data_IF_092273114483
#
_entry.id   IF_092273114483
#
_cell.length_a   1.000
_cell.length_b   1.000
_cell.length_c   1.000
_cell.angle_alpha   90.00
_cell.angle_beta   90.00
_cell.angle_gamma   90.00
#
_symmetry.space_group_name_H-M   'P 1'
#
loop_
_entity.id
_entity.type
_entity.pdbx_description
1 polymer ?
#
# COMPACT_ATOMS: atom_id res chain seq x y z
N UNK A 1 -16.03 -3.97 12.68
CA UNK A 1 -16.96 -4.03 11.51
C UNK A 1 -17.76 -2.49 12.18
N UNK A 2 -17.36 -2.17 13.34
CA UNK A 2 -18.16 -0.84 13.80
C UNK A 2 -17.52 0.54 13.30
N UNK A 3 -16.03 0.19 13.50
CA UNK A 3 -15.44 1.20 13.03
C UNK A 3 -15.38 1.58 11.21
N UNK A 4 -15.73 0.62 10.67
CA UNK A 4 -16.07 0.91 8.83
C UNK A 4 -17.52 1.63 9.05
N UNK A 5 -18.19 1.28 10.09
CA UNK A 5 -19.58 1.97 9.98
C UNK A 5 -19.49 3.36 10.14
N UNK A 6 -18.56 3.93 11.26
CA UNK A 6 -18.37 4.89 11.96
C UNK A 6 -17.46 5.96 10.76
N UNK A 7 -16.19 5.63 9.85
CA UNK A 7 -15.72 5.99 9.05
C UNK A 7 -16.80 6.29 7.86
N UNK A 8 -17.41 5.59 7.27
CA UNK A 8 -18.80 6.09 6.29
C UNK A 8 -19.16 7.36 7.08
N UNK A 9 -19.60 7.39 8.19
CA UNK A 9 -20.52 8.65 8.62
C UNK A 9 -19.39 9.71 8.86
N UNK A 10 -18.27 9.63 9.16
CA UNK A 10 -17.35 10.48 9.19
C UNK A 10 -17.14 11.49 7.99
N UNK A 11 -16.86 10.56 7.26
CA UNK A 11 -16.49 11.11 5.43
C UNK A 11 -17.56 11.82 5.37
N UNK A 12 -18.65 11.38 5.10
CA UNK A 12 -20.61 11.92 5.27
C UNK A 12 -20.36 13.58 5.70
N UNK A 13 -19.92 13.26 7.05
CA UNK A 13 -19.70 14.15 7.39
C UNK A 13 -19.24 15.42 7.07
N UNK A 14 -17.45 15.26 7.44
CA UNK A 14 -16.83 16.27 6.08
C UNK A 14 -17.23 16.23 4.92
N UNK A 15 -17.60 15.90 4.06
CA UNK A 15 -18.35 16.18 2.62
C UNK A 15 -19.36 17.23 2.48
N UNK A 16 -20.53 17.13 3.81
CA UNK A 16 -21.40 17.97 3.71
C UNK A 16 -20.62 19.70 4.51
N UNK A 17 -19.52 19.70 4.93
CA UNK A 17 -18.52 20.36 6.17
C UNK A 17 -18.04 21.43 4.27
N UNK A 18 -17.28 20.19 3.97
CA UNK A 18 -16.78 20.74 2.51
C UNK A 18 -17.47 21.36 1.46
N UNK A 19 -18.97 20.99 0.91
CA UNK A 19 -20.03 21.17 0.41
C UNK A 19 -20.62 22.92 0.88
N UNK A 20 -20.88 22.64 2.27
CA UNK A 20 -21.61 23.78 2.92
C UNK A 20 -20.67 25.15 2.91
N UNK A 21 -19.28 24.86 2.63
CA UNK A 21 -18.39 26.15 2.79
C UNK A 21 -17.25 26.42 1.37
N UNK A 22 -17.91 25.41 0.63
CA UNK A 22 -17.29 25.99 -0.83
C UNK A 22 -16.05 25.72 -1.25
N UNK A 23 -15.55 25.18 -0.06
CA UNK A 23 -14.06 24.51 0.08
C UNK A 23 -13.71 23.26 -0.10
N UNK A 24 -12.75 22.98 -1.23
CA UNK A 24 -12.41 21.54 -1.34
C UNK A 24 -11.91 21.06 -0.12
N UNK A 25 -12.06 19.77 0.37
CA UNK A 25 -11.66 19.16 1.39
C UNK A 25 -10.56 19.14 1.90
N UNK A 26 -9.26 18.78 0.95
CA UNK A 26 -7.52 19.03 1.32
C UNK A 26 -7.58 20.42 1.64
N UNK A 27 -8.20 21.52 1.31
CA UNK A 27 -7.66 22.95 2.13
C UNK A 27 -8.50 22.74 2.90
N UNK A 28 -9.71 22.48 3.64
CA UNK A 28 -10.25 22.13 4.77
C UNK A 28 -9.07 21.73 5.83
N UNK A 29 -8.78 20.93 5.61
CA UNK A 29 -7.16 19.71 5.95
C UNK A 29 -6.14 20.60 6.14
N UNK A 30 -5.55 21.56 5.29
CA UNK A 30 -5.11 22.21 6.05
C UNK A 30 -3.52 21.60 4.68
N UNK A 31 -4.09 21.15 3.41
CA UNK A 31 -3.81 20.95 2.29
C UNK A 31 -2.59 21.47 1.58
N UNK A 32 -1.21 21.46 1.18
CA UNK A 32 -0.55 22.41 0.51
C UNK A 32 -0.27 22.52 -1.13
N UNK A 33 -0.73 21.30 -1.59
CA UNK A 33 -1.16 20.99 -3.10
C UNK A 33 -1.89 19.84 -3.39
N UNK A 34 -2.35 20.96 -4.64
CA UNK A 34 -3.50 19.31 -5.38
C UNK A 34 -2.87 18.76 -6.09
N UNK A 35 -2.02 17.93 -6.04
CA UNK A 35 -1.04 17.02 -7.16
C UNK A 35 -0.54 15.96 -5.88
N UNK A 36 -0.94 14.56 -6.42
CA UNK A 36 0.07 13.77 -5.50
C UNK A 36 0.06 12.37 -6.86
N UNK A 37 1.56 11.94 -6.11
CA UNK A 37 1.97 11.06 -6.65
C UNK A 37 1.26 9.63 -7.26
N UNK A 38 0.89 8.93 -8.20
CA UNK A 38 0.10 8.01 -8.00
C UNK A 38 0.42 6.25 -8.80
N UNK A 39 0.39 5.48 -8.08
CA UNK A 39 0.27 4.03 -9.20
C UNK A 39 -0.39 3.67 -9.32
N UNK A 40 -0.56 2.56 -10.94
CA UNK A 40 -1.65 1.55 -11.41
C UNK A 40 -1.58 0.32 -10.52
N UNK A 41 -2.12 0.10 -10.37
CA UNK A 41 -2.45 -1.27 -9.25
C UNK A 41 -2.90 -2.37 -10.61
N UNK A 42 -2.24 -3.41 -10.96
CA UNK A 42 -2.35 -4.46 -11.46
C UNK A 42 -1.77 -6.02 -11.17
N UNK A 43 -1.02 -6.97 -12.17
CA UNK A 43 -0.51 -8.00 -12.41
C UNK A 43 -2.04 -8.82 -11.37
N UNK A 44 -2.93 -8.93 -11.95
CA UNK A 44 -3.77 -9.91 -10.60
C UNK A 44 -3.56 -11.42 -11.17
N UNK A 45 -3.82 -12.36 -10.67
CA UNK A 45 -3.57 -13.72 -11.18
C UNK A 45 -5.02 -13.16 -12.22
N UNK A 46 -5.27 -14.35 -13.12
CA UNK A 46 -6.45 -14.63 -13.52
C UNK A 46 -6.10 -16.03 -14.92
N UNK A 47 -7.10 -17.00 -15.07
CA UNK A 47 -6.96 -17.77 -15.57
C UNK A 47 -6.39 -17.67 -17.41
N UNK A 48 -5.55 -18.38 -17.71
CA UNK A 48 -5.21 -18.29 -18.36
C UNK A 48 -4.05 -16.83 -19.02
N UNK A 49 -3.88 -16.29 -17.94
CA UNK A 49 -2.73 -15.25 -18.19
C UNK A 49 -1.59 -15.45 -17.49
N UNK A 50 -0.49 -15.98 -18.40
CA UNK A 50 0.56 -16.35 -18.47
C UNK A 50 1.64 -14.68 -18.13
N UNK A 51 3.31 -15.17 -17.94
CA UNK A 51 4.09 -14.53 -17.73
C UNK A 51 4.29 -13.21 -19.08
N UNK A 52 3.91 -13.62 -20.35
CA UNK A 52 4.12 -12.62 -20.72
C UNK A 52 2.80 -11.66 -21.20
N UNK A 53 1.38 -12.33 -21.00
CA UNK A 53 0.07 -11.18 -20.70
C UNK A 53 0.52 -10.01 -19.37
N UNK A 54 0.84 -11.08 -18.20
CA UNK A 54 1.04 -10.31 -17.14
C UNK A 54 2.28 -8.87 -18.16
N UNK A 55 3.09 -9.15 -18.48
CA UNK A 55 4.28 -8.30 -18.75
C UNK A 55 3.85 -7.11 -19.52
N UNK A 56 2.64 -7.51 -20.96
CA UNK A 56 2.29 -6.71 -21.65
C UNK A 56 1.37 -6.12 -21.01
N UNK A 57 0.28 -6.61 -19.81
CA UNK A 57 -0.18 -5.50 -18.83
C UNK A 57 0.16 -4.65 -17.93
N UNK A 58 1.53 -4.81 -17.39
CA UNK A 58 1.94 -4.14 -16.73
C UNK A 58 2.54 -3.20 -17.21
N UNK A 59 3.34 -3.51 -18.72
CA UNK A 59 4.38 -2.59 -19.83
C UNK A 59 3.08 -1.59 -19.96
N UNK A 60 1.72 -1.75 -20.14
CA UNK A 60 0.24 -0.86 -21.14
C UNK A 60 -0.15 0.11 -19.96
N UNK A 61 0.58 0.19 -18.92
CA UNK A 61 -0.08 1.09 -17.74
C UNK A 61 1.15 2.19 -17.70
N UNK A 62 2.33 2.27 -18.70
CA UNK A 62 3.02 3.24 -18.78
C UNK A 62 2.68 4.45 -20.06
N UNK A 63 1.72 3.67 -20.94
CA UNK A 63 1.02 4.05 -22.00
C UNK A 63 0.01 5.38 -21.49
N UNK A 64 -0.55 5.33 -20.61
CA UNK A 64 -1.22 6.29 -19.70
C UNK A 64 -0.14 6.96 -19.14
N UNK A 65 0.90 7.08 -18.79
CA UNK A 65 1.59 7.79 -17.95
C UNK A 65 2.00 7.26 -16.85
N UNK A 66 2.22 6.50 -16.47
CA UNK A 66 2.35 5.91 -14.47
C UNK A 66 3.76 5.67 -14.96
N UNK A 67 4.25 6.30 -13.86
CA UNK A 67 6.14 6.06 -13.16
C UNK A 67 6.10 5.29 -11.90
N UNK A 68 4.71 4.39 -11.60
CA UNK A 68 4.84 3.36 -10.18
C UNK A 68 3.65 2.51 -10.95
N UNK A 69 4.00 1.39 -10.86
CA UNK A 69 3.25 -0.18 -10.72
C UNK A 69 3.43 -1.03 -9.40
N UNK A 70 2.40 -1.52 -8.95
CA UNK A 70 1.68 -2.34 -8.06
C UNK A 70 1.49 -3.91 -9.22
N UNK A 71 2.19 -5.02 -8.60
CA UNK A 71 1.27 -6.41 -9.16
C UNK A 71 1.15 -7.25 -7.88
N UNK A 72 0.20 -8.17 -7.93
CA UNK A 72 0.05 -8.89 -6.83
C UNK A 72 1.07 -10.61 -6.79
N UNK A 73 1.48 -10.49 -5.49
CA UNK A 73 1.94 -11.74 -5.39
C UNK A 73 1.68 -12.90 -4.55
N UNK A 74 1.90 -14.09 -4.27
CA UNK A 74 1.70 -14.69 -2.79
C UNK A 74 0.34 -15.71 -3.71
N UNK A 75 0.04 -15.70 -4.62
CA UNK A 75 -0.82 -16.46 -5.36
C UNK A 75 -0.82 -17.90 -6.26
N UNK A 76 0.80 -17.68 -6.15
CA UNK A 76 1.35 -19.46 -6.29
C UNK A 76 3.10 -19.40 -5.60
N UNK A 77 3.34 -21.01 -6.38
CA UNK A 77 4.51 -21.46 -5.56
C UNK A 77 5.47 -19.79 -5.56
N UNK A 78 6.24 -20.15 -4.55
CA UNK A 78 7.61 -18.38 -4.46
C UNK A 78 8.38 -18.36 -5.78
N UNK A 79 9.12 -19.68 -6.29
CA UNK A 79 9.93 -19.27 -7.44
C UNK A 79 9.40 -18.38 -8.65
N UNK A 80 7.65 -19.06 -8.75
CA UNK A 80 6.83 -18.35 -9.40
C UNK A 80 6.74 -17.32 -9.75
N UNK A 81 6.18 -16.85 -8.18
CA UNK A 81 6.32 -15.42 -8.45
C UNK A 81 7.77 -14.63 -8.34
N UNK A 82 8.40 -14.72 -7.56
CA UNK A 82 10.27 -14.72 -8.60
C UNK A 82 10.31 -14.20 -9.81
N UNK A 83 9.44 -15.41 -10.39
CA UNK A 83 9.69 -14.96 -12.12
C UNK A 83 8.68 -14.48 -12.44
N UNK A 84 7.49 -14.25 -11.71
CA UNK A 84 6.38 -13.22 -12.18
C UNK A 84 7.02 -11.79 -11.80
N UNK A 85 8.13 -11.36 -10.90
CA UNK A 85 8.63 -10.11 -10.98
C UNK A 85 9.40 -9.76 -11.31
N UNK A 86 9.96 -10.63 -12.36
CA UNK A 86 11.48 -10.10 -13.51
C UNK A 86 10.73 -10.19 -14.34
N UNK A 87 9.92 -10.78 -15.05
CA UNK A 87 9.69 -10.62 -16.45
C UNK A 87 8.63 -9.15 -16.61
N UNK A 88 8.25 -8.44 -15.07
CA UNK A 88 7.53 -7.27 -14.73
C UNK A 88 8.67 -6.14 -15.03
N UNK A 89 9.87 -6.18 -14.19
CA UNK A 89 11.04 -5.49 -13.73
C UNK A 89 11.51 -5.59 -15.23
N UNK A 90 11.57 -6.34 -16.37
CA UNK A 90 12.16 -6.38 -17.02
C UNK A 90 10.93 -6.12 -18.47
N UNK A 91 9.91 -5.74 -18.12
CA UNK A 91 8.75 -5.12 -19.18
C UNK A 91 8.83 -3.57 -18.99
N UNK A 92 9.04 -3.08 -17.94
CA UNK A 92 8.74 -1.55 -17.60
C UNK A 92 9.87 -0.56 -17.77
N UNK A 93 10.81 -1.53 -17.13
CA UNK A 93 12.56 -1.06 -17.29
C UNK A 93 12.74 -0.73 -16.14
N UNK A 94 13.77 -0.42 -15.68
CA UNK A 94 14.37 -0.11 -14.44
C UNK A 94 14.20 1.50 -13.80
N UNK A 95 13.08 2.25 -14.62
CA UNK A 95 13.20 3.89 -13.72
C UNK A 95 11.54 4.08 -13.76
N UNK A 96 10.95 2.63 -13.88
CA UNK A 96 9.79 3.03 -13.14
C UNK A 96 9.69 2.17 -12.08
N UNK A 97 8.94 2.26 -10.95
CA UNK A 97 8.37 2.15 -9.61
C UNK A 97 7.86 0.73 -9.74
N UNK A 98 8.36 -0.48 -9.20
CA UNK A 98 7.68 -1.57 -8.82
C UNK A 98 7.55 -1.68 -7.45
N UNK A 99 6.32 -2.37 -7.23
CA UNK A 99 5.80 -2.51 -5.74
C UNK A 99 5.22 -4.08 -6.08
N UNK A 100 5.00 -4.67 -5.05
CA UNK A 100 4.70 -6.03 -4.86
C UNK A 100 4.00 -5.82 -3.58
N UNK A 101 2.60 -6.62 -3.58
CA UNK A 101 1.57 -7.05 -2.75
C UNK A 101 1.27 -8.30 -2.80
N UNK A 102 1.55 -9.08 -1.11
CA UNK A 102 1.14 -10.23 -1.00
C UNK A 102 -0.31 -10.52 -0.27
N UNK A 103 -1.13 -9.70 0.16
CA UNK A 103 -2.05 -9.27 0.31
C UNK A 103 -2.18 -10.63 2.02
N UNK A 104 -1.01 -10.60 2.57
CA UNK A 104 -0.89 -11.20 3.73
C UNK A 104 -0.77 -13.03 3.23
N UNK A 105 -0.32 -13.52 2.02
CA UNK A 105 -0.04 -14.68 1.76
C UNK A 105 0.87 -15.13 2.71
N UNK A 106 2.00 -14.83 3.00
CA UNK A 106 3.15 -15.42 3.34
C UNK A 106 3.05 -16.11 5.12
N UNK A 107 4.18 -16.70 5.35
CA UNK A 107 4.39 -16.48 7.11
C UNK A 107 5.60 -15.45 6.85
N UNK A 108 6.05 -15.18 7.93
CA UNK A 108 7.61 -14.68 8.50
C UNK A 108 9.03 -15.06 7.59
N UNK A 109 8.98 -16.40 7.97
CA UNK A 109 9.92 -16.97 6.97
C UNK A 109 9.53 -17.18 5.94
N UNK A 110 8.90 -17.39 5.00
CA UNK A 110 8.32 -17.55 3.31
C UNK A 110 8.68 -16.15 2.95
N UNK A 111 7.95 -14.77 3.87
CA UNK A 111 8.13 -13.67 3.42
C UNK A 111 9.51 -13.10 3.43
N UNK A 112 10.52 -13.48 4.21
CA UNK A 112 11.85 -13.45 4.24
C UNK A 112 12.74 -13.88 2.71
N UNK A 113 12.36 -15.12 2.41
CA UNK A 113 12.67 -15.85 1.21
C UNK A 113 12.53 -14.98 0.23
N UNK A 114 11.41 -14.42 0.61
CA UNK A 114 10.67 -13.53 -0.96
C UNK A 114 11.64 -12.79 -1.20
N UNK A 115 11.52 -11.93 0.11
CA UNK A 115 11.75 -10.35 -0.04
C UNK A 115 13.41 -10.44 -0.49
N UNK A 116 14.43 -11.75 0.21
CA UNK A 116 15.71 -11.77 -0.37
C UNK A 116 15.95 -12.25 -2.10
N UNK A 117 14.87 -12.75 -2.80
CA UNK A 117 14.77 -13.42 -3.76
C UNK A 117 14.41 -11.99 -4.94
N UNK A 118 13.65 -11.06 -4.36
CA UNK A 118 13.35 -9.94 -5.08
C UNK A 118 13.85 -8.67 -5.29
N UNK A 119 14.74 -8.96 -4.28
CA UNK A 119 15.67 -7.80 -3.88
C UNK A 119 16.57 -7.38 -4.71
N UNK A 120 17.04 -7.99 -6.42
CA UNK A 120 17.82 -7.72 -7.24
C UNK A 120 16.76 -7.21 -8.19
N UNK A 121 15.61 -7.14 -7.89
CA UNK A 121 14.47 -6.07 -8.95
C UNK A 121 14.13 -5.21 -8.75
N UNK A 122 15.02 -4.33 -7.85
CA UNK A 122 15.14 -3.05 -7.29
C UNK A 122 13.36 -2.82 -7.05
N UNK A 123 13.08 -3.70 -6.02
CA UNK A 123 11.57 -3.24 -5.75
C UNK A 123 11.02 -2.10 -4.60
N UNK A 124 10.43 -1.27 -4.58
CA UNK A 124 10.04 0.05 -4.11
C UNK A 124 9.88 0.04 -3.00
N UNK A 125 8.67 -0.77 -2.87
CA UNK A 125 8.01 -1.66 -1.24
C UNK A 125 7.40 -2.86 -1.89
N UNK A 126 7.34 -3.70 -0.75
CA UNK A 126 6.83 -4.89 -0.21
C UNK A 126 5.59 -4.56 0.64
N UNK A 127 4.48 -4.78 0.04
CA UNK A 127 3.08 -4.88 0.87
C UNK A 127 2.54 -6.27 1.69
N UNK A 128 2.00 -5.85 2.84
CA UNK A 128 1.48 -7.14 3.48
C UNK A 128 2.23 -8.40 3.56
N UNK A 129 3.18 -8.84 3.61
CA UNK A 129 4.37 -9.95 3.65
C UNK A 129 3.59 -10.65 4.51
N UNK A 130 2.29 -10.55 5.26
CA UNK A 130 2.13 -11.28 6.66
C UNK A 130 0.71 -11.00 7.00
N UNK A 131 0.26 -11.67 7.94
CA UNK A 131 -1.26 -11.66 8.55
C UNK A 131 -0.80 -9.93 8.92
N UNK A 132 -2.08 -9.16 9.21
CA UNK A 132 -2.05 -7.80 9.42
C UNK A 132 -2.06 -7.64 11.08
N UNK A 133 -2.50 -9.22 11.98
CA UNK A 133 -2.15 -8.81 13.36
C UNK A 133 -0.92 -9.27 14.05
N UNK A 134 0.09 -10.28 12.74
CA UNK A 134 1.52 -10.30 13.14
C UNK A 134 2.51 -9.11 12.85
N UNK A 135 2.70 -8.62 14.17
CA UNK A 135 3.52 -7.32 13.97
C UNK A 135 4.71 -7.77 14.06
N UNK A 136 5.28 -8.86 15.40
CA UNK A 136 6.07 -9.27 15.22
C UNK A 136 7.30 -9.90 14.00
N UNK A 137 6.36 -10.41 13.48
CA UNK A 137 6.66 -11.27 12.40
C UNK A 137 7.30 -10.54 11.00
N UNK A 138 5.64 -9.44 10.87
CA UNK A 138 6.37 -8.11 10.05
C UNK A 138 7.64 -7.28 10.33
N UNK A 139 7.71 -7.51 11.37
CA UNK A 139 9.16 -6.21 12.46
C UNK A 139 10.32 -7.18 11.94
N UNK A 140 10.45 -8.35 11.79
CA UNK A 140 11.58 -9.52 11.92
C UNK A 140 11.73 -8.95 9.86
N UNK A 141 10.39 -9.38 9.45
CA UNK A 141 11.11 -9.25 7.89
C UNK A 141 11.47 -7.74 7.74
N UNK A 142 10.67 -6.78 7.96
CA UNK A 142 11.42 -5.37 7.94
C UNK A 142 12.97 -4.76 8.25
N UNK A 143 13.27 -5.67 9.34
CA UNK A 143 14.85 -5.77 9.60
C UNK A 143 15.43 -6.71 8.70
N UNK A 144 14.90 -7.40 8.06
CA UNK A 144 15.89 -8.45 7.23
C UNK A 144 16.22 -8.81 5.71
N UNK A 145 15.22 -7.05 5.50
CA UNK A 145 15.72 -6.70 3.83
C UNK A 145 15.75 -5.31 3.59
N UNK A 146 16.46 -5.01 2.67
CA UNK A 146 16.56 -3.67 2.41
C UNK A 146 15.45 -3.23 1.80
N UNK A 147 14.30 -4.30 1.18
CA UNK A 147 13.29 -3.39 0.40
C UNK A 147 12.10 -3.11 1.67
N UNK A 148 11.68 -1.35 1.59
CA UNK A 148 10.95 -1.17 2.64
C UNK A 148 9.55 -2.03 2.72
N UNK A 149 8.84 -2.38 3.96
CA UNK A 149 7.63 -2.59 4.35
C UNK A 149 6.39 -2.26 3.99
N UNK A 150 5.58 -2.01 2.99
CA UNK A 150 4.31 -1.15 2.90
C UNK A 150 3.25 -2.00 3.75
N UNK A 151 2.29 -1.49 4.69
CA UNK A 151 1.11 -2.22 5.52
C UNK A 151 0.42 -1.21 6.03
N UNK A 152 -1.18 -1.78 6.45
CA UNK A 152 -1.92 -0.84 7.39
C UNK A 152 -3.58 -0.84 6.44
N UNK A 153 -3.40 -1.27 4.89
CA UNK A 153 -5.26 -1.24 4.35
C UNK A 153 -5.97 -2.03 5.68
N UNK A 154 -5.64 -2.81 6.33
CA UNK A 154 -6.41 -3.60 7.06
C UNK A 154 -6.56 -3.08 8.28
N UNK A 155 -6.12 -2.51 9.07
CA UNK A 155 -5.47 -1.81 10.31
C UNK A 155 -6.70 -0.69 11.05
N UNK A 156 -7.11 -0.78 11.94
CA UNK A 156 -7.85 0.20 12.27
C UNK A 156 -7.51 1.00 13.11
N UNK A 157 -7.80 2.54 13.31
CA UNK A 157 -7.72 3.47 14.00
C UNK A 157 -6.10 4.01 14.55
N UNK A 158 -6.27 5.14 15.28
CA UNK A 158 -4.76 5.50 15.58
C UNK A 158 -4.24 4.36 16.19
N UNK A 159 -4.80 3.72 17.30
CA UNK A 159 -4.21 2.65 18.55
C UNK A 159 -3.70 1.60 17.49
N UNK A 160 -4.36 1.10 16.96
CA UNK A 160 -3.60 -0.09 15.39
C UNK A 160 -2.44 0.36 14.87
N UNK A 161 -2.25 1.60 14.24
CA UNK A 161 -0.98 2.44 13.52
C UNK A 161 0.29 2.89 15.08
N UNK A 162 -0.39 3.37 16.12
CA UNK A 162 0.79 3.02 17.24
C UNK A 162 1.39 1.73 17.45
N UNK A 163 0.60 0.86 17.50
CA UNK A 163 1.00 -0.34 18.17
C UNK A 163 2.11 -1.36 16.62
N UNK A 164 1.60 -0.98 15.16
CA UNK A 164 2.34 -1.17 14.27
C UNK A 164 3.71 0.05 14.43
N UNK A 165 3.69 0.94 14.97
CA UNK A 165 4.81 1.83 14.35
C UNK A 165 5.47 1.38 15.68
N UNK A 166 5.04 1.38 16.99
CA UNK A 166 6.17 1.21 18.37
C UNK A 166 6.82 -0.74 17.46
N UNK A 167 6.11 -1.54 16.84
CA UNK A 167 6.51 -3.06 16.35
C UNK A 167 7.79 -2.55 15.57
N UNK A 168 7.36 -1.20 14.75
CA UNK A 168 8.72 -1.47 13.67
C UNK A 168 8.16 -2.03 12.66
N UNK A 169 6.78 -2.65 12.67
CA UNK A 169 6.58 -3.54 11.63
C UNK A 169 5.92 -3.38 10.24
N UNK A 170 6.04 -1.77 10.45
CA UNK A 170 6.15 -1.47 8.50
C UNK A 170 6.74 0.11 8.69
N UNK A 171 7.93 0.16 7.29
CA UNK A 171 8.50 1.29 6.87
C UNK A 171 7.60 2.28 6.24
N UNK A 172 6.22 2.47 5.64
CA UNK A 172 5.40 2.66 4.81
C UNK A 172 3.73 2.53 5.41
N UNK A 173 3.01 3.46 6.15
CA UNK A 173 1.97 2.85 6.76
C UNK A 173 1.08 3.51 5.31
N UNK A 174 0.19 2.38 5.17
CA UNK A 174 -1.31 2.38 3.71
C UNK A 174 -2.60 2.31 4.61
N UNK A 175 -2.89 3.64 5.26
CA UNK A 175 -3.95 4.08 6.32
C UNK A 175 -5.35 4.08 4.95
N UNK A 176 -5.99 2.94 4.82
CA UNK A 176 -7.81 3.24 4.03
C UNK A 176 -8.79 3.47 5.38
N UNK A 177 -9.16 5.25 4.97
CA UNK A 177 -10.23 5.49 5.45
C UNK A 177 -11.41 5.35 5.90
N UNK A 178 -11.86 4.20 4.57
CA UNK A 178 -13.37 3.77 4.90
C UNK A 178 -12.80 2.22 6.09
N UNK A 179 -11.63 1.95 6.49
CA UNK A 179 -11.63 1.15 7.36
C UNK A 179 -11.52 1.51 8.65
N UNK A 180 -10.43 2.35 8.71
CA UNK A 180 -9.69 3.12 9.89
C UNK A 180 -10.71 3.73 10.86
N UNK A 181 -11.64 4.37 10.13
CA UNK A 181 -12.50 5.01 11.37
C UNK A 181 -12.89 6.72 10.51
N UNK A 182 -12.82 6.77 9.09
CA UNK A 182 -12.81 8.15 8.65
C UNK A 182 -12.00 8.82 8.41
N UNK A 183 -11.80 10.09 7.73
CA UNK A 183 -11.21 11.32 7.57
C UNK A 183 -10.77 11.78 8.69
N UNK A 184 -11.29 11.73 9.64
CA UNK A 184 -10.91 12.45 11.38
C UNK A 184 -10.02 11.65 11.89
N UNK A 185 -9.99 10.32 11.69
CA UNK A 185 -9.05 9.48 12.66
C UNK A 185 -8.06 9.53 11.19
N UNK A 186 -8.08 9.41 10.26
CA UNK A 186 -6.64 9.53 9.49
C UNK A 186 -5.89 10.82 9.36
N UNK A 187 -6.31 11.95 9.76
CA UNK A 187 -5.52 12.78 10.73
C UNK A 187 -4.48 12.72 11.35
N UNK A 188 -5.72 12.18 12.10
CA UNK A 188 -4.43 11.92 13.91
C UNK A 188 -3.47 10.94 13.36
N UNK A 189 -3.11 10.01 12.41
CA UNK A 189 -2.39 8.55 12.09
C UNK A 189 -1.35 9.53 11.50
N UNK A 190 -1.84 10.34 10.52
CA UNK A 190 -0.52 11.34 9.74
C UNK A 190 -0.09 11.96 10.61
N UNK A 191 -0.04 12.98 11.64
CA UNK A 191 0.16 13.46 12.81
C UNK A 191 0.98 12.57 13.08
N UNK A 192 0.57 11.03 13.57
CA UNK A 192 1.38 9.92 14.36
C UNK A 192 2.72 9.42 13.50
N UNK A 193 2.27 9.35 12.40
CA UNK A 193 3.23 9.10 10.87
C UNK A 193 4.49 10.15 11.20
N UNK A 194 3.89 11.24 10.48
CA UNK A 194 5.09 12.40 10.92
C UNK A 194 5.76 12.49 11.99
N UNK A 195 5.03 12.53 13.43
CA UNK A 195 6.53 12.56 14.31
C UNK A 195 7.36 11.27 14.71
N UNK A 196 7.06 9.91 13.93
CA UNK A 196 7.91 9.06 13.51
C UNK A 196 8.76 9.06 12.50
N UNK A 197 8.65 10.37 11.58
CA UNK A 197 9.59 10.12 10.41
C UNK A 197 9.03 9.18 9.18
N UNK A 198 7.63 8.43 9.35
CA UNK A 198 7.13 7.78 8.43
C UNK A 198 6.27 8.20 7.13
N UNK A 199 6.43 7.56 5.91
CA UNK A 199 5.78 7.81 4.81
C UNK A 199 4.44 7.65 5.14
N UNK A 200 4.00 7.80 4.47
CA UNK A 200 2.27 7.31 4.01
C UNK A 200 1.93 7.32 2.83
N UNK A 201 1.22 5.88 2.14
CA UNK A 201 0.61 5.91 0.87
C UNK A 201 -0.81 5.09 0.82
N UNK A 202 -1.74 6.13 1.39
CA UNK A 202 -3.31 5.82 1.69
C UNK A 202 -3.46 4.36 0.88
N UNK A 203 -4.14 3.33 0.93
CA UNK A 203 -5.06 2.52 0.26
C UNK A 203 -5.76 2.83 -0.30
N UNK A 204 -6.46 2.30 -1.32
CA UNK A 204 -8.20 2.51 -1.89
C UNK A 204 -8.57 3.76 -1.66
N UNK A 205 -9.59 3.90 -1.86
CA UNK A 205 -10.64 4.90 -1.64
C UNK A 205 -10.40 6.25 -2.47
N UNK A 206 -9.67 6.54 -3.46
CA UNK A 206 -9.29 7.71 -4.31
C UNK A 206 -9.68 8.58 -4.27
N UNK A 207 -11.32 8.74 -4.47
CA UNK A 207 -12.24 9.74 -4.34
C UNK A 207 -12.56 10.32 -2.86
N UNK A 208 -11.68 9.54 -2.12
CA UNK A 208 -11.93 10.75 -0.99
C UNK A 208 -10.26 10.83 -0.48
N UNK A 209 -9.52 10.14 -1.09
CA UNK A 209 -7.88 10.44 -0.50
C UNK A 209 -6.88 11.67 -1.41
N UNK A 210 -7.85 11.81 -2.61
CA UNK A 210 -7.10 13.21 -3.38
C UNK A 210 -7.78 14.28 -2.99
#
# INVERSE_FOLDING_TARGET
RTTRAIGGMDIALWDIKGKALGIPLYKLLGGFTNKVEAYVAGGYYEKGKGLKELADEMKSHLDIGARAVKMKIGGVPINEDVERVKVVREAIGKDIKLMVDANNAYRHYQAMEVARKIEEYDVFWFEEPVEPDDYEGSAIIARSTSTPIAAGENEYTRYGFRDMINARSADILQPDTLVLGGITEFMKIAALAQANDLDISQHGAQDVHI
#
